data_IF_200598320217
#
_entry.id   IF_200598320217
#
_cell.length_a   1.000
_cell.length_b   1.000
_cell.length_c   1.000
_cell.angle_alpha   90.00
_cell.angle_beta   90.00
_cell.angle_gamma   90.00
#
_symmetry.space_group_name_H-M   'P 1'
#
loop_
_entity.id
_entity.type
_entity.pdbx_description
1 polymer ?
#
# COMPACT_ATOMS: atom_id res chain seq x y z
N UNK A 1 20.99 0.07 14.69
CA UNK A 1 20.19 -0.57 14.04
C UNK A 1 19.53 -1.58 14.72
N UNK A 2 17.58 -1.52 14.62
CA UNK A 2 16.55 -2.20 15.68
C UNK A 2 16.71 -3.12 14.81
N UNK A 3 15.68 -4.32 15.86
CA UNK A 3 15.63 -5.79 14.58
C UNK A 3 14.18 -5.08 13.64
N UNK A 4 13.45 -3.68 14.26
CA UNK A 4 12.51 -3.37 13.24
C UNK A 4 13.12 -2.89 11.56
N UNK A 5 14.13 -2.15 11.32
CA UNK A 5 15.63 -1.99 10.66
C UNK A 5 15.38 -3.19 9.57
N UNK A 6 16.03 -4.21 10.17
CA UNK A 6 15.82 -5.64 9.25
C UNK A 6 14.36 -5.88 8.93
N UNK A 7 13.50 -5.67 9.51
CA UNK A 7 12.58 -6.34 8.89
C UNK A 7 11.56 -5.57 7.98
N UNK A 8 11.84 -4.14 8.21
CA UNK A 8 11.18 -3.34 7.15
C UNK A 8 12.28 -3.90 5.90
N UNK A 9 13.67 -3.75 5.89
CA UNK A 9 14.54 -4.25 4.75
C UNK A 9 14.28 -5.91 4.23
N UNK A 10 13.65 -6.79 5.13
CA UNK A 10 13.01 -7.89 4.85
C UNK A 10 12.22 -7.74 3.69
N UNK A 11 10.99 -6.81 4.10
CA UNK A 11 9.82 -6.86 3.16
C UNK A 11 9.86 -6.10 1.97
N UNK A 12 10.97 -5.58 1.66
CA UNK A 12 11.53 -4.82 0.63
C UNK A 12 12.28 -5.80 0.04
N UNK A 13 13.09 -6.58 0.47
CA UNK A 13 13.97 -7.84 -0.10
C UNK A 13 12.86 -8.71 -0.40
N UNK A 14 12.16 -8.98 0.01
CA UNK A 14 11.03 -10.44 -0.24
C UNK A 14 9.96 -9.73 -1.00
N UNK A 15 10.22 -8.78 -1.53
CA UNK A 15 9.11 -8.11 -2.29
C UNK A 15 10.04 -7.82 -3.56
N UNK A 16 11.26 -7.58 -3.79
CA UNK A 16 12.04 -7.33 -5.02
C UNK A 16 12.33 -8.52 -5.22
N UNK A 17 12.77 -9.83 -4.67
CA UNK A 17 12.75 -11.16 -4.79
C UNK A 17 11.87 -11.39 -5.24
N UNK A 18 10.29 -11.87 -5.07
CA UNK A 18 9.53 -12.73 -5.64
C UNK A 18 9.07 -11.79 -6.68
N UNK A 19 8.99 -9.64 -7.15
CA UNK A 19 9.19 -9.54 -8.26
C UNK A 19 10.03 -9.97 -9.26
N UNK A 20 11.38 -10.08 -8.83
CA UNK A 20 12.53 -10.67 -9.89
C UNK A 20 11.70 -12.02 -10.54
N UNK A 21 11.60 -13.11 -9.85
CA UNK A 21 11.32 -14.28 -10.17
C UNK A 21 9.92 -14.11 -10.87
N UNK A 22 9.20 -13.07 -10.47
CA UNK A 22 7.48 -12.96 -11.77
C UNK A 22 8.05 -12.03 -12.88
N UNK A 23 8.71 -11.52 -13.07
CA UNK A 23 9.24 -10.46 -14.15
C UNK A 23 8.37 -9.12 -13.52
N UNK A 24 8.89 -8.11 -14.60
CA UNK A 24 7.94 -7.35 -14.34
C UNK A 24 6.69 -6.64 -15.26
N UNK A 25 6.46 -7.59 -16.64
CA UNK A 25 5.63 -7.64 -16.96
C UNK A 25 4.56 -8.08 -16.66
N UNK A 26 4.60 -9.19 -15.97
CA UNK A 26 3.36 -9.95 -14.86
C UNK A 26 3.32 -9.15 -13.76
N UNK A 27 4.02 -8.34 -12.97
CA UNK A 27 3.49 -7.38 -12.25
C UNK A 27 2.58 -6.00 -12.75
N UNK A 28 3.03 -5.59 -14.11
CA UNK A 28 2.14 -4.43 -14.23
C UNK A 28 0.55 -4.48 -14.91
N UNK A 29 0.95 -6.41 -15.68
CA UNK A 29 -0.16 -6.61 -16.23
C UNK A 29 -1.40 -7.66 -15.35
N UNK A 30 -0.71 -7.60 -14.16
CA UNK A 30 -1.55 -8.34 -12.73
C UNK A 30 -2.10 -6.90 -12.21
N UNK A 31 -1.76 -5.49 -12.08
CA UNK A 31 -2.21 -4.90 -11.79
C UNK A 31 -3.40 -4.00 -13.01
N UNK A 32 -2.77 -4.03 -14.03
CA UNK A 32 -3.94 -3.80 -14.87
C UNK A 32 -5.06 -4.64 -15.12
N UNK A 33 -5.01 -5.74 -14.25
CA UNK A 33 -6.13 -7.12 -14.62
C UNK A 33 -7.02 -6.25 -13.48
N UNK A 34 -6.77 -6.19 -12.31
CA UNK A 34 -7.13 -5.99 -11.24
C UNK A 34 -8.38 -4.67 -11.91
N UNK A 35 -7.72 -3.71 -12.05
CA UNK A 35 -8.19 -2.44 -12.36
C UNK A 35 -8.92 -2.68 -13.49
N UNK A 36 -8.82 -3.34 -14.76
CA UNK A 36 -9.97 -3.51 -15.71
C UNK A 36 -10.78 -4.18 -15.23
N UNK A 37 -10.96 -5.58 -14.27
CA UNK A 37 -11.93 -6.31 -13.84
C UNK A 37 -12.34 -5.22 -12.88
N UNK A 38 -12.07 -4.31 -12.32
CA UNK A 38 -13.11 -3.51 -11.91
C UNK A 38 -13.68 -2.59 -12.58
N UNK A 39 -12.86 -2.03 -13.31
CA UNK A 39 -13.68 -1.03 -14.73
C UNK A 39 -14.88 -1.89 -15.15
N UNK A 40 -14.78 -2.74 -15.44
CA UNK A 40 -15.46 -3.93 -16.10
C UNK A 40 -16.74 -4.18 -15.61
N UNK A 41 -16.64 -4.50 -14.26
CA UNK A 41 -17.56 -5.04 -12.89
C UNK A 41 -18.45 -3.84 -12.92
N UNK A 42 -17.62 -2.23 -13.09
CA UNK A 42 -18.23 -1.01 -12.48
C UNK A 42 -19.48 -0.77 -13.69
N UNK A 43 -18.76 -0.77 -14.85
CA UNK A 43 -19.71 -0.81 -16.38
C UNK A 43 -20.70 -1.34 -16.31
N UNK A 44 -20.98 -2.90 -15.95
CA UNK A 44 -21.56 -3.95 -15.89
C UNK A 44 -22.78 -3.60 -14.98
N UNK A 45 -22.79 -2.97 -13.87
CA UNK A 45 -23.63 -2.63 -12.66
C UNK A 45 -24.85 -2.06 -13.09
N UNK A 46 -25.45 -1.49 -13.91
CA UNK A 46 -26.64 -0.92 -14.34
C UNK A 46 -27.38 -2.11 -14.86
N UNK A 47 -27.00 -2.98 -15.86
CA UNK A 47 -27.12 -4.14 -16.10
C UNK A 47 -27.73 -5.59 -15.35
N UNK A 48 -26.94 -5.67 -13.98
CA UNK A 48 -27.14 -6.49 -12.91
C UNK A 48 -27.91 -6.62 -12.16
N UNK A 49 -28.05 -5.12 -11.72
CA UNK A 49 -29.24 -5.13 -10.75
C UNK A 49 -30.83 -5.58 -10.98
N UNK A 50 -31.08 -5.46 -11.84
CA UNK A 50 -32.81 -5.79 -12.59
C UNK A 50 -32.66 -7.64 -12.37
N UNK A 51 -31.53 -8.04 -12.73
CA UNK A 51 -31.29 -9.72 -12.05
C UNK A 51 -31.26 -10.45 -10.95
N UNK A 52 -30.29 -9.22 -10.24
CA UNK A 52 -29.88 -9.86 -8.93
C UNK A 52 -30.53 -9.40 -7.69
N UNK A 53 -31.41 -8.42 -8.22
CA UNK A 53 -32.72 -7.55 -7.12
C UNK A 53 -34.17 -8.52 -7.01
N UNK A 54 -34.54 -9.33 -7.89
CA UNK A 54 -35.32 -10.15 -7.69
C UNK A 54 -34.91 -11.41 -6.86
N UNK A 55 -33.76 -11.87 -6.20
CA UNK A 55 -33.63 -12.97 -5.75
C UNK A 55 -32.46 -13.08 -4.63
N UNK A 56 -32.40 -11.80 -3.75
CA UNK A 56 -31.51 -11.58 -2.64
C UNK A 56 -32.25 -10.24 -2.42
N UNK A 57 -32.24 -10.21 -0.78
CA UNK A 57 -32.70 -9.14 -0.04
C UNK A 57 -31.47 -9.10 0.74
N UNK A 58 -30.72 -7.78 1.41
CA UNK A 58 -31.73 -6.21 0.67
C UNK A 58 -30.40 -5.76 -0.59
N UNK A 59 -30.97 -5.04 -0.68
CA UNK A 59 -30.42 -4.28 -2.58
C UNK A 59 -29.03 -4.05 -2.82
N UNK A 60 -28.71 -3.18 -1.50
CA UNK A 60 -27.15 -3.21 -1.29
C UNK A 60 -26.32 -4.91 -1.20
N UNK A 61 -26.77 -5.78 -0.70
CA UNK A 61 -26.08 -6.95 -1.29
C UNK A 61 -26.54 -7.76 -2.16
N UNK A 62 -27.69 -7.36 -3.24
CA UNK A 62 -27.57 -7.76 -4.44
C UNK A 62 -26.93 -7.22 -5.28
N UNK A 63 -26.46 -5.77 -5.11
CA UNK A 63 -25.60 -4.91 -6.03
C UNK A 63 -24.19 -5.71 -6.01
N UNK A 64 -24.00 -5.74 -4.72
CA UNK A 64 -22.35 -6.30 -4.56
C UNK A 64 -21.86 -7.87 -4.62
N UNK A 65 -22.83 -8.35 -5.02
CA UNK A 65 -22.61 -9.58 -5.00
C UNK A 65 -22.69 -10.02 -6.59
N UNK A 66 -23.44 -8.97 -7.38
CA UNK A 66 -23.71 -9.50 -8.37
C UNK A 66 -22.86 -8.30 -9.24
N UNK A 67 -22.19 -7.48 -8.89
CA UNK A 67 -21.02 -6.19 -9.20
C UNK A 67 -19.54 -7.36 -9.20
N UNK A 68 -19.26 -8.03 -7.58
CA UNK A 68 -18.39 -8.78 -7.09
C UNK A 68 -18.41 -10.12 -8.33
N UNK A 69 -19.44 -10.75 -8.44
CA UNK A 69 -19.44 -12.08 -9.58
C UNK A 69 -18.63 -11.52 -10.86
N UNK A 70 -19.30 -10.26 -11.47
CA UNK A 70 -18.80 -10.25 -12.75
C UNK A 70 -17.29 -9.61 -12.30
N UNK A 71 -16.76 -8.95 -11.25
CA UNK A 71 -15.47 -8.59 -11.27
C UNK A 71 -14.62 -10.11 -11.18
N UNK A 72 -14.83 -10.99 -10.27
CA UNK A 72 -14.33 -12.16 -10.26
C UNK A 72 -14.38 -13.12 -11.66
N UNK A 73 -14.98 -13.27 -12.71
CA UNK A 73 -15.31 -13.80 -13.64
C UNK A 73 -14.28 -12.81 -14.57
N UNK A 74 -14.18 -11.60 -14.49
CA UNK A 74 -13.26 -10.88 -15.72
C UNK A 74 -12.01 -10.97 -15.51
N UNK A 75 -11.93 -11.13 -13.55
CA UNK A 75 -10.38 -10.71 -13.22
C UNK A 75 -9.72 -12.16 -13.55
N UNK A 76 -10.60 -13.80 -13.60
CA UNK A 76 -10.25 -14.85 -13.78
C UNK A 76 -9.88 -14.67 -15.52
N UNK A 77 -10.51 -13.77 -16.47
CA UNK A 77 -9.99 -14.54 -17.81
C UNK A 77 -8.81 -13.26 -17.87
N UNK A 78 -8.68 -12.07 -17.28
CA UNK A 78 -7.44 -11.24 -17.83
C UNK A 78 -6.18 -11.87 -16.83
N UNK A 79 -6.54 -12.52 -15.76
CA UNK A 79 -5.36 -13.00 -15.17
C UNK A 79 -4.86 -14.17 -16.10
N UNK A 80 -5.85 -15.30 -16.68
CA UNK A 80 -5.23 -16.44 -17.82
C UNK A 80 -4.59 -15.65 -18.89
N UNK A 81 -5.24 -15.04 -19.20
CA UNK A 81 -4.43 -13.95 -20.73
C UNK A 81 -3.05 -13.30 -19.99
N UNK A 82 -2.94 -12.70 -19.09
CA UNK A 82 -1.82 -11.93 -18.54
C UNK A 82 -0.93 -12.86 -17.87
N UNK A 83 -0.88 -13.91 -17.63
CA UNK A 83 -0.27 -15.28 -17.48
C UNK A 83 0.16 -15.76 -18.12
N UNK A 84 -0.22 -16.36 -19.72
CA UNK A 84 0.28 -16.56 -20.71
C UNK A 84 0.88 -15.20 -21.51
N UNK A 85 0.48 -14.16 -21.35
CA UNK A 85 1.37 -12.93 -22.29
C UNK A 85 2.66 -12.89 -21.35
N UNK A 86 2.75 -12.86 -19.43
CA UNK A 86 4.02 -12.42 -19.04
C UNK A 86 4.91 -13.90 -19.44
N UNK A 87 4.21 -15.21 -19.40
CA UNK A 87 5.31 -16.05 -19.89
C UNK A 87 6.16 -16.23 -21.46
N UNK A 88 5.60 -15.46 -22.21
CA UNK A 88 5.85 -15.30 -23.42
C UNK A 88 7.27 -14.35 -23.41
N UNK A 89 6.65 -13.31 -22.67
CA UNK A 89 7.94 -12.36 -22.26
C UNK A 89 9.25 -12.98 -21.97
N UNK A 90 9.10 -13.58 -20.87
CA UNK A 90 9.72 -14.57 -19.79
C UNK A 90 10.77 -15.60 -20.83
N UNK A 91 10.31 -15.86 -21.69
CA UNK A 91 10.25 -17.20 -22.43
C UNK A 91 11.16 -16.29 -23.63
N UNK A 92 11.62 -15.10 -23.71
CA UNK A 92 11.70 -14.12 -24.73
C UNK A 92 13.49 -14.01 -24.31
N UNK A 93 14.54 -13.13 -25.23
CA UNK A 93 15.45 -12.55 -24.84
C UNK A 93 15.35 -11.66 -24.19
N UNK A 94 14.30 -11.01 -23.98
CA UNK A 94 13.78 -9.79 -22.95
C UNK A 94 13.61 -10.40 -21.36
N UNK A 95 13.49 -11.49 -21.71
CA UNK A 95 13.10 -12.24 -20.33
C UNK A 95 14.39 -11.54 -19.05
N UNK A 96 15.54 -11.54 -19.10
CA UNK A 96 16.57 -11.45 -18.17
C UNK A 96 16.01 -9.64 -17.92
N UNK A 97 15.80 -8.75 -19.01
CA UNK A 97 15.41 -7.15 -18.32
C UNK A 97 14.54 -7.41 -17.64
N UNK A 98 13.24 -7.93 -18.39
CA UNK A 98 11.91 -8.16 -17.48
C UNK A 98 12.07 -8.63 -15.93
N UNK A 99 13.19 -9.90 -15.26
CA UNK A 99 13.67 -9.96 -14.03
C UNK A 99 14.03 -8.81 -13.42
N UNK A 100 14.98 -8.18 -14.09
CA UNK A 100 15.80 -6.94 -13.23
C UNK A 100 15.06 -5.77 -13.42
N UNK A 101 13.98 -5.73 -14.15
CA UNK A 101 13.31 -4.19 -13.94
C UNK A 101 12.05 -4.52 -12.71
N UNK A 102 11.64 -6.32 -13.02
CA UNK A 102 10.87 -6.34 -11.79
C UNK A 102 11.30 -6.66 -10.38
N UNK A 103 12.68 -6.79 -10.11
CA UNK A 103 13.38 -6.82 -9.21
C UNK A 103 13.37 -4.88 -8.44
N UNK A 104 13.51 -3.75 -9.63
CA UNK A 104 13.44 -2.35 -9.18
C UNK A 104 11.45 -2.47 -8.62
N UNK A 105 11.56 -3.04 -9.77
CA UNK A 105 9.15 -2.60 -9.28
C UNK A 105 8.87 -3.10 -7.71
N UNK A 106 9.60 -4.32 -7.18
CA UNK A 106 8.95 -5.47 -6.34
C UNK A 106 9.82 -4.27 -4.42
N UNK A 107 11.09 -3.63 -5.34
CA UNK A 107 11.48 -2.57 -4.02
C UNK A 107 10.95 -1.91 -3.72
N UNK A 108 10.34 -0.91 -4.79
CA UNK A 108 9.18 -0.10 -5.04
C UNK A 108 8.40 -0.10 -4.51
N UNK A 109 7.34 -1.00 -4.79
CA UNK A 109 6.70 -1.83 -3.89
C UNK A 109 6.56 -2.24 -2.83
N UNK A 110 7.90 -2.54 -2.59
CA UNK A 110 7.81 -3.08 -0.55
C UNK A 110 7.63 -1.67 -0.17
N UNK A 111 8.90 -0.87 -0.47
CA UNK A 111 8.77 0.48 -0.02
C UNK A 111 7.23 1.26 0.18
N UNK A 112 6.51 1.48 -0.62
CA UNK A 112 5.16 1.48 -1.15
C UNK A 112 4.01 0.61 0.30
N UNK A 113 4.50 -0.64 0.02
CA UNK A 113 3.86 -1.29 1.44
C UNK A 113 3.88 -0.86 2.78
N UNK A 114 5.50 -0.35 2.85
CA UNK A 114 5.74 -0.19 3.95
C UNK A 114 5.29 1.46 4.98
N UNK A 115 5.13 2.15 3.82
CA UNK A 115 4.41 3.32 3.83
C UNK A 115 2.88 3.25 3.72
N UNK A 116 2.48 2.49 3.43
CA UNK A 116 0.63 2.00 3.79
C UNK A 116 0.62 1.69 5.08
N UNK A 117 1.61 0.97 5.88
CA UNK A 117 1.54 -0.08 6.77
C UNK A 117 1.54 1.03 7.88
N UNK A 118 2.60 2.43 7.60
CA UNK A 118 2.72 3.23 8.40
C UNK A 118 1.31 4.35 8.37
N UNK A 119 0.51 4.22 7.92
CA UNK A 119 -0.84 5.33 7.53
C UNK A 119 -1.65 4.65 8.76
N UNK A 120 -1.47 3.55 8.05
CA UNK A 120 -2.50 2.41 8.71
C UNK A 120 -2.31 2.11 10.44
N UNK A 121 -0.97 2.21 11.13
CA UNK A 121 -0.61 1.93 11.91
C UNK A 121 -1.10 3.48 12.46
N UNK A 122 -0.98 4.68 11.88
CA UNK A 122 -1.47 6.05 12.44
C UNK A 122 -2.98 6.07 12.65
N UNK A 123 -3.49 5.37 11.87
CA UNK A 123 -5.60 5.12 11.58
C UNK A 123 -6.07 4.22 13.01
N UNK A 124 -4.75 3.26 13.15
CA UNK A 124 -5.52 2.52 14.46
C UNK A 124 -4.49 2.29 15.60
N UNK A 125 -3.16 3.01 15.62
CA UNK A 125 -2.79 3.04 17.15
C UNK A 125 -2.19 4.29 16.68
N UNK A 126 -2.64 5.41 17.52
CA UNK A 126 -2.30 6.92 16.94
C UNK A 126 -1.27 6.97 18.22
N UNK A 127 -1.30 6.43 19.10
CA UNK A 127 -0.74 6.87 20.16
C UNK A 127 1.02 5.98 20.45
N UNK A 128 1.88 7.03 20.01
CA UNK A 128 3.03 6.46 19.71
C UNK A 128 3.84 6.24 20.85
N UNK A 129 3.28 6.98 22.05
CA UNK A 129 4.33 6.31 23.45
C UNK A 129 4.17 5.12 23.77
N UNK A 130 3.39 4.30 23.34
CA UNK A 130 2.92 2.88 23.64
C UNK A 130 3.82 2.26 22.16
N UNK A 131 4.42 2.62 21.57
CA UNK A 131 5.48 1.58 20.42
C UNK A 131 6.09 1.20 20.95
N UNK A 132 6.51 0.22 21.16
CA UNK A 132 7.63 -0.44 21.44
C UNK A 132 8.91 0.23 21.11
N UNK A 133 9.95 0.17 21.87
CA UNK A 133 11.24 1.33 22.14
C UNK A 133 11.73 1.12 20.05
N UNK A 134 12.02 -0.53 19.86
CA UNK A 134 12.93 -0.90 18.66
C UNK A 134 12.10 0.19 17.55
N UNK A 135 10.96 0.17 17.13
CA UNK A 135 10.17 0.96 16.57
C UNK A 135 10.08 2.63 16.58
N UNK A 136 10.35 2.94 17.57
CA UNK A 136 11.00 4.47 17.75
C UNK A 136 12.35 4.77 17.71
N UNK A 137 13.07 3.72 17.75
CA UNK A 137 14.81 4.50 17.33
C UNK A 137 15.66 3.24 16.16
N UNK A 138 14.26 2.86 15.46
CA UNK A 138 14.55 2.80 13.96
C UNK A 138 15.02 3.29 12.89
N UNK A 139 16.35 3.78 12.70
CA UNK A 139 16.83 4.65 11.36
C UNK A 139 16.06 4.55 10.19
N UNK A 140 15.36 3.21 9.83
CA UNK A 140 15.02 3.31 9.02
C UNK A 140 12.83 4.06 8.56
N UNK A 141 12.85 4.38 9.75
CA UNK A 141 11.28 5.01 10.23
C UNK A 141 11.15 6.39 9.91
N UNK A 142 12.62 7.10 9.98
CA UNK A 142 11.81 8.92 9.43
C UNK A 142 11.57 9.11 7.91
N UNK A 143 12.30 8.22 6.93
CA UNK A 143 11.92 7.41 5.60
C UNK A 143 10.81 7.25 5.59
N UNK A 144 10.19 6.22 6.16
CA UNK A 144 8.94 6.28 5.65
C UNK A 144 7.80 7.03 6.02
N UNK A 145 7.95 7.62 7.35
CA UNK A 145 6.95 8.22 8.13
C UNK A 145 7.26 9.78 6.74
N UNK A 146 7.88 10.31 6.07
CA UNK A 146 8.10 11.16 5.48
C UNK A 146 7.43 10.67 3.96
N UNK A 147 7.80 9.38 3.77
CA UNK A 147 6.81 9.02 2.25
C UNK A 147 5.72 8.50 2.41
N UNK A 148 5.06 8.39 3.86
CA UNK A 148 3.38 8.53 4.42
C UNK A 148 3.04 10.17 4.24
N UNK A 149 3.99 11.07 4.71
CA UNK A 149 3.81 12.83 4.35
C UNK A 149 3.35 13.29 3.39
N UNK A 150 4.28 12.92 2.19
CA UNK A 150 3.54 12.73 1.08
C UNK A 150 2.85 12.37 0.20
N UNK A 151 2.18 11.11 0.79
CA UNK A 151 1.25 10.35 -0.07
C UNK A 151 0.02 10.98 0.90
N UNK A 152 -0.09 11.74 2.10
CA UNK A 152 -1.00 11.99 2.59
C UNK A 152 -1.52 13.54 1.88
N UNK A 153 -0.48 14.47 1.94
CA UNK A 153 -0.66 15.43 1.28
C UNK A 153 -1.29 15.74 -0.27
N UNK A 154 -1.35 14.75 -1.08
CA UNK A 154 -1.88 14.40 -1.99
C UNK A 154 -3.50 13.89 -1.95
N UNK A 155 -3.81 13.78 -0.49
CA UNK A 155 -5.60 13.45 -0.78
C UNK A 155 -6.15 14.68 -0.19
N UNK A 156 -7.18 14.89 -0.36
CA UNK A 156 -7.95 16.29 -0.25
C UNK A 156 -8.17 16.24 1.53
N UNK A 157 -7.94 17.70 1.64
CA UNK A 157 -7.87 17.83 3.31
C UNK A 157 -9.35 16.85 4.00
N UNK A 158 -10.51 16.77 3.23
CA UNK A 158 -11.65 16.19 3.96
C UNK A 158 -11.10 14.03 4.65
N UNK A 159 -10.11 13.87 3.28
CA UNK A 159 -9.99 12.38 3.30
C UNK A 159 -8.64 12.36 4.14
N UNK A 160 -8.10 13.05 4.64
CA UNK A 160 -6.51 12.86 5.16
C UNK A 160 -6.38 12.31 6.31
N UNK A 161 -5.59 11.17 6.41
CA UNK A 161 -5.69 9.91 7.24
C UNK A 161 -4.28 10.89 8.23
N UNK A 162 -4.87 10.76 9.58
CA UNK A 162 -4.10 11.33 10.63
C UNK A 162 -2.56 10.54 10.65
N UNK A 163 -1.42 11.14 9.99
CA UNK A 163 -0.54 10.65 10.35
C UNK A 163 0.20 10.36 11.66
N UNK A 164 0.81 9.51 12.25
CA UNK A 164 1.50 9.56 13.52
C UNK A 164 3.00 10.34 13.10
N UNK A 165 3.34 10.92 14.57
CA UNK A 165 4.72 11.98 14.73
C UNK A 165 5.56 11.11 14.43
N UNK A 166 6.83 10.77 13.89
CA UNK A 166 8.10 9.95 14.04
C UNK A 166 8.84 10.51 15.43
N UNK A 167 9.17 9.33 16.41
CA UNK A 167 9.61 9.95 17.84
C UNK A 167 10.88 10.93 17.76
N UNK A 168 10.98 11.93 18.34
CA UNK A 168 11.85 12.84 18.22
C UNK A 168 11.33 13.90 17.29
N UNK A 169 10.55 14.11 16.69
CA UNK A 169 10.02 15.56 16.08
C UNK A 169 9.80 16.75 16.95
N UNK A 170 10.09 16.36 18.31
CA UNK A 170 9.80 17.48 18.98
C UNK A 170 11.18 18.19 20.03
N UNK A 171 11.81 18.87 18.69
CA UNK A 171 12.52 20.16 19.13
C UNK A 171 11.52 20.75 20.40
N UNK A 172 12.52 21.66 21.07
CA UNK A 172 11.91 22.60 22.35
C UNK A 172 10.55 23.16 21.66
N UNK A 173 9.25 23.15 22.01
CA UNK A 173 8.07 23.96 21.18
C UNK A 173 8.27 25.17 21.62
N UNK A 174 8.07 26.22 20.86
CA UNK A 174 8.31 27.87 20.73
C UNK A 174 8.34 28.14 22.31
N UNK A 175 6.83 27.45 22.98
CA UNK A 175 6.36 27.36 24.23
C UNK A 175 7.26 27.14 25.15
N UNK A 176 8.36 26.21 24.78
CA UNK A 176 9.18 25.60 25.84
C UNK A 176 10.58 26.56 25.77
N UNK A 177 10.81 27.42 24.67
CA UNK A 177 11.55 27.69 24.10
C UNK A 177 11.39 29.59 24.84
N UNK A 178 10.14 29.84 25.31
CA UNK A 178 9.59 31.28 25.67
C UNK A 178 9.35 31.05 27.22
N UNK A 179 9.58 29.38 27.70
CA UNK A 179 9.53 29.30 29.31
C UNK A 179 10.74 29.94 29.65
N UNK A 180 10.67 31.26 30.63
CA UNK A 180 11.73 31.32 31.45
C UNK A 180 12.57 30.43 31.90
N UNK A 181 14.03 29.90 31.71
CA UNK A 181 14.50 29.45 32.62
C UNK A 181 14.33 29.68 34.10
N UNK A 182 13.48 27.90 34.81
CA UNK A 182 13.47 28.36 36.01
C UNK A 182 14.70 28.54 36.77
N UNK A 183 14.39 29.39 37.69
CA UNK A 183 15.63 29.65 38.48
C UNK A 183 15.60 28.73 39.74
N UNK A 184 16.50 28.24 39.81
CA UNK A 184 16.73 27.72 40.84
C UNK A 184 16.86 28.01 41.74
N UNK A 185 16.45 28.31 42.83
CA UNK A 185 16.27 28.69 44.27
C UNK A 185 17.42 27.43 44.94
N UNK A 186 18.48 28.35 44.87
CA UNK A 186 19.38 27.58 45.62
C UNK A 186 19.53 28.42 47.49
#
# INVERSE_FOLDING_TARGET
MTWVDGALAAVVLISAAVAYFRGLVREVLSLGAWVGAAAAAFLARPHLLPVTSGWIEPAWIADAVGTGAVFLVVLVILKVITNFLADRVQDSALGGLDRVLGLAFGAVRGAVLLVAAYILAGMFAPETAAWPAAVKEARSLPFVAEGARRVVEQVPEAYRPRLVDPPGANGPTVDDLLRPPARSRN
#
